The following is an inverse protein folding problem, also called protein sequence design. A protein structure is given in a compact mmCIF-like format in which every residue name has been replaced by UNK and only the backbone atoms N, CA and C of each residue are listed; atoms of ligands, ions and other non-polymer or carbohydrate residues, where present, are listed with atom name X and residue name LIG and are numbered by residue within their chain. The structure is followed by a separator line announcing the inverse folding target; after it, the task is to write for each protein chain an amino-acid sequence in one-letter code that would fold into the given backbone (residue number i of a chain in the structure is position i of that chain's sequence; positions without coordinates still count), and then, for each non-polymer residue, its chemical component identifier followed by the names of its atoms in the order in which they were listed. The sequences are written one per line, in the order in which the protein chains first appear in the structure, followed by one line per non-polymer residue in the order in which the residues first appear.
data_IF_005875618427
#
_entry.id   IF_005875618427
#
_cell.length_a   1.000
_cell.length_b   1.000
_cell.length_c   1.000
_cell.angle_alpha   90.00
_cell.angle_beta   90.00
_cell.angle_gamma   90.00
#
_symmetry.space_group_name_H-M   'P 1'
#
loop_
_entity.id
_entity.type
_entity.pdbx_description
1 polymer ?
#
# COMPACT_ATOMS: atom_id res chain seq x y z
N UNK A 1 -10.62 -1.18 7.62
CA UNK A 1 -10.25 -2.20 5.97
C UNK A 1 -8.93 -2.60 5.91
N UNK A 2 -8.55 -3.44 5.02
CA UNK A 2 -7.44 -4.17 5.39
C UNK A 2 -7.36 -3.58 3.42
N UNK A 3 -6.04 -3.26 2.84
CA UNK A 3 -5.70 -3.18 1.75
C UNK A 3 -4.07 -3.60 1.09
N UNK A 4 -4.24 -3.43 -0.28
CA UNK A 4 -2.27 -3.22 -0.68
C UNK A 4 -2.06 -2.61 -2.02
N UNK A 5 -1.28 -2.02 -1.64
CA UNK A 5 -0.94 -1.01 -2.70
C UNK A 5 0.19 -1.79 -3.32
N UNK A 6 0.10 -1.54 -4.81
CA UNK A 6 1.19 -1.99 -5.68
C UNK A 6 1.66 -1.20 -7.03
N UNK A 7 2.64 -0.84 -6.87
CA UNK A 7 2.96 0.35 -7.86
C UNK A 7 4.30 -0.19 -8.42
N UNK A 8 4.24 0.14 -9.55
CA UNK A 8 5.41 0.36 -10.66
C UNK A 8 5.54 1.73 -11.36
N UNK A 9 6.81 2.10 -10.78
CA UNK A 9 7.02 3.53 -10.64
C UNK A 9 8.36 3.42 -11.34
N UNK A 10 8.94 3.64 -12.42
CA UNK A 10 10.30 4.30 -13.02
C UNK A 10 10.97 5.27 -12.12
N UNK A 11 9.73 6.53 -12.73
CA UNK A 11 10.78 7.87 -11.42
C UNK A 11 10.69 7.68 -9.77
N UNK A 12 12.26 8.21 -9.80
CA UNK A 12 12.82 7.57 -8.38
C UNK A 12 11.95 8.94 -7.46
N UNK A 13 11.83 10.51 -7.67
CA UNK A 13 11.03 10.86 -6.96
C UNK A 13 9.74 10.75 -7.05
N UNK A 14 8.57 10.24 -8.15
CA UNK A 14 7.54 9.74 -7.90
C UNK A 14 7.42 7.87 -7.07
N UNK A 15 8.25 7.54 -7.03
CA UNK A 15 8.14 6.36 -6.19
C UNK A 15 8.52 6.72 -4.81
N UNK A 16 9.60 7.76 -4.50
CA UNK A 16 9.63 7.98 -2.93
C UNK A 16 8.67 8.68 -2.51
N UNK A 17 7.72 9.38 -3.54
CA UNK A 17 6.23 9.86 -2.89
C UNK A 17 5.56 8.95 -2.46
N UNK A 18 5.45 8.09 -3.24
CA UNK A 18 4.36 6.81 -2.98
C UNK A 18 4.70 6.01 -1.50
N UNK A 19 5.64 6.00 -1.46
CA UNK A 19 6.48 5.26 -0.50
C UNK A 19 6.00 6.09 0.50
N UNK A 20 6.34 6.92 0.86
CA UNK A 20 5.90 8.24 1.62
C UNK A 20 4.86 8.17 2.11
N UNK A 21 3.85 8.48 0.85
CA UNK A 21 2.21 8.70 1.65
C UNK A 21 1.34 7.37 2.44
N UNK A 22 2.33 6.19 1.79
CA UNK A 22 1.72 4.67 2.18
C UNK A 22 2.20 4.51 3.83
N UNK A 23 3.64 5.02 3.63
CA UNK A 23 4.07 4.72 5.03
C UNK A 23 3.60 5.96 6.39
N UNK A 24 3.02 7.14 5.96
CA UNK A 24 2.66 8.11 6.62
C UNK A 24 1.22 7.71 6.79
N UNK A 25 0.49 6.84 6.27
CA UNK A 25 -0.80 6.05 6.75
C UNK A 25 -1.13 4.94 7.30
N UNK A 26 0.33 4.46 7.90
CA UNK A 26 0.69 3.56 9.31
C UNK A 26 1.02 1.81 8.17
N UNK A 27 0.83 1.69 6.35
CA UNK A 27 1.39 0.98 6.36
C UNK A 27 2.77 0.36 6.20
N UNK A 28 2.45 -0.97 5.99
CA UNK A 28 3.88 -1.89 5.98
C UNK A 28 4.44 -2.03 4.79
N UNK A 29 5.71 -1.87 4.57
CA UNK A 29 6.31 -2.45 3.13
C UNK A 29 6.53 -3.86 3.45
N UNK A 30 5.84 -4.93 2.70
CA UNK A 30 5.87 -5.81 2.86
C UNK A 30 7.00 -6.69 1.32
N UNK A 31 7.02 -5.95 0.69
CA UNK A 31 7.85 -6.29 -0.45
C UNK A 31 8.34 -5.17 -1.00
N UNK A 32 9.29 -4.89 -2.00
CA UNK A 32 10.20 -4.06 -2.99
C UNK A 32 9.04 -2.70 -2.93
N UNK A 33 8.07 -3.53 -3.65
CA UNK A 33 7.11 -2.59 -4.45
C UNK A 33 5.51 -2.36 -4.30
N UNK A 34 5.29 -3.19 -3.07
CA UNK A 34 3.72 -3.40 -1.96
C UNK A 34 4.41 -3.34 -0.71
N UNK A 35 2.83 -2.40 -0.47
CA UNK A 35 2.39 -1.48 0.97
C UNK A 35 1.42 -2.76 1.19
N UNK A 36 1.18 -3.11 2.41
CA UNK A 36 -0.29 -3.80 3.02
C UNK A 36 -0.51 -3.27 4.18
N UNK A 37 -1.58 -3.05 4.95
CA UNK A 37 -1.99 -2.50 6.41
C UNK A 37 -3.59 -2.78 6.24
N UNK A 38 -4.00 -1.94 7.63
CA UNK A 38 -4.82 -1.77 8.05
C UNK A 38 -5.51 -0.08 7.68
N UNK A 39 -6.61 0.54 7.29
CA UNK A 39 -6.36 1.84 6.61
C UNK A 39 -7.98 1.91 6.67
N UNK A 40 -8.49 3.17 7.73
CA UNK A 40 -10.24 3.86 7.10
C UNK A 40 -10.09 4.21 5.68
N UNK A 41 -11.38 4.00 5.81
CA UNK A 41 -12.11 4.50 4.54
C UNK A 41 -11.49 5.68 4.08
N UNK A 42 -11.90 6.90 4.98
CA UNK A 42 -11.53 8.42 4.33
C UNK A 42 -10.15 8.65 3.93
N UNK A 43 -8.88 7.85 5.21
CA UNK A 43 -7.64 7.83 4.61
C UNK A 43 -7.16 7.29 3.47
N UNK A 44 -7.93 6.29 3.05
CA UNK A 44 -7.72 5.36 2.19
C UNK A 44 -8.33 6.46 0.57
N UNK A 45 -9.60 7.12 0.74
CA UNK A 45 -9.97 7.82 -0.53
C UNK A 45 -8.63 9.12 -0.17
N UNK A 46 -8.28 9.84 0.19
CA UNK A 46 -6.73 10.45 0.87
C UNK A 46 -5.76 9.84 -0.05
N UNK A 47 -5.53 8.60 0.37
CA UNK A 47 -4.06 8.15 -0.22
C UNK A 47 -4.30 7.95 -2.02
N UNK A 48 -5.42 7.34 -2.06
CA UNK A 48 -5.81 7.06 -3.44
C UNK A 48 -5.78 8.65 -4.27
N UNK A 49 -6.38 9.27 -3.89
CA UNK A 49 -5.93 10.61 -4.47
C UNK A 49 -4.79 11.43 -4.66
N UNK A 50 -3.87 10.92 -3.28
CA UNK A 50 -2.88 11.60 -3.43
C UNK A 50 -1.95 10.94 -4.59
N UNK A 51 -1.78 9.54 -4.47
CA UNK A 51 -1.30 8.83 -5.55
C UNK A 51 -1.94 9.14 -7.00
N UNK A 52 -2.90 9.73 -7.18
CA UNK A 52 -3.51 9.88 -8.42
C UNK A 52 -2.42 11.38 -8.80
N UNK A 53 -2.50 11.84 -8.14
CA UNK A 53 -1.88 13.29 -8.29
C UNK A 53 -0.53 12.77 -8.60
N UNK A 54 -0.04 12.37 -8.11
CA UNK A 54 1.77 11.75 -7.82
C UNK A 54 1.64 11.26 -9.50
N UNK A 55 0.93 10.24 -9.99
CA UNK A 55 1.31 9.28 -11.00
C UNK A 55 0.73 10.59 -12.21
N UNK A 56 0.17 11.26 -12.33
CA UNK A 56 -0.62 12.53 -13.06
C UNK A 56 0.12 14.16 -13.59
N UNK A 57 0.92 14.24 -12.39
CA UNK A 57 2.15 15.02 -12.24
C UNK A 57 2.94 14.82 -12.99
N UNK A 58 3.65 15.69 -14.19
CA UNK A 58 4.91 16.08 -14.68
C UNK A 58 5.43 14.74 -15.91
N UNK A 59 3.35 13.92 -15.69
CA UNK A 59 3.77 12.78 -17.11
C UNK A 59 4.73 13.15 -18.22
N UNK A 60 5.51 12.31 -19.13
CA UNK A 60 6.25 12.19 -19.68
C UNK A 60 5.59 11.53 -21.06
N UNK A 61 5.43 11.68 -22.34
CA UNK A 61 4.80 10.61 -23.42
C UNK A 61 5.55 9.34 -22.76
N UNK A 62 4.44 8.58 -23.01
CA UNK A 62 5.39 6.88 -22.73
C UNK A 62 5.72 6.81 -21.29
N UNK A 63 5.35 7.13 -20.72
CA UNK A 63 5.43 7.24 -19.08
C UNK A 63 4.31 5.85 -18.91
N UNK A 64 4.71 4.82 -18.01
CA UNK A 64 3.75 3.51 -17.53
C UNK A 64 3.99 3.61 -16.17
N UNK A 65 3.95 4.20 -15.43
CA UNK A 65 3.84 4.54 -14.08
C UNK A 65 2.34 3.89 -13.63
N UNK A 66 2.33 2.98 -12.27
CA UNK A 66 1.04 2.91 -12.51
C UNK A 66 0.70 2.67 -10.94
N UNK A 67 -0.18 2.43 -10.16
CA UNK A 67 -0.16 2.24 -8.25
C UNK A 67 -1.58 1.16 -8.77
N UNK A 68 -1.60 -0.01 -8.46
CA UNK A 68 -2.90 -0.48 -8.07
C UNK A 68 -3.13 -0.37 -6.19
N UNK A 69 -4.60 -0.60 -6.49
CA UNK A 69 -4.98 -0.19 -4.93
C UNK A 69 -5.87 -1.61 -4.62
N UNK A 70 -6.03 -2.53 -3.45
CA UNK A 70 -6.74 -3.86 -3.96
C UNK A 70 -7.21 -3.55 -1.96
N UNK A 71 -8.82 -2.97 -2.39
CA UNK A 71 -8.88 -3.34 -0.05
C UNK A 71 -9.38 -4.57 -0.64
N UNK A 72 -9.26 -4.87 0.73
CA UNK A 72 -9.65 -6.62 1.07
C UNK A 72 -10.61 -6.86 2.47
N UNK A 73 -11.14 -7.79 2.42
CA UNK A 73 -11.75 -7.95 3.35
C UNK A 73 -10.42 -8.65 4.43
N UNK A 74 -11.46 -8.99 5.64
CA UNK A 74 -10.51 -9.82 6.96
C UNK A 74 -10.34 -11.06 5.99
N UNK A 75 -11.68 -11.77 5.96
CA UNK A 75 -11.84 -12.82 5.46
C UNK A 75 -11.03 -13.56 4.40
N UNK A 76 -10.90 -12.51 3.43
CA UNK A 76 -9.99 -12.89 2.10
C UNK A 76 -8.32 -12.48 2.33
N UNK A 77 -8.02 -11.75 3.93
CA UNK A 77 -6.68 -11.61 3.85
C UNK A 77 -6.03 -12.97 4.65
N UNK A 78 -6.97 -13.68 5.37
CA UNK A 78 -6.69 -14.68 5.69
C UNK A 78 -6.32 -15.85 5.14
N UNK A 79 -6.63 -15.92 4.13
CA UNK A 79 -6.30 -16.29 2.72
C UNK A 79 -5.28 -16.60 2.15
N UNK A 80 -4.64 -15.29 1.82
CA UNK A 80 -3.57 -14.82 1.63
C UNK A 80 -2.64 -16.10 1.65
N UNK A 81 -1.76 -16.59 0.82
CA UNK A 81 -0.53 -17.51 0.86
C UNK A 81 0.11 -17.24 0.64
N UNK A 82 1.71 -17.02 1.11
CA UNK A 82 2.91 -16.59 1.38
C UNK A 82 3.75 -18.16 1.13
N UNK A 83 4.25 -17.50 0.32
CA UNK A 83 4.99 -18.88 -0.38
C UNK A 83 6.89 -17.80 0.15
N UNK A 84 7.66 -18.95 0.50
CA UNK A 84 8.94 -18.11 0.63
C UNK A 84 8.97 -17.17 1.76
N UNK A 85 9.72 -16.34 1.77
CA UNK A 85 10.00 -14.91 2.48
C UNK A 85 8.56 -13.86 2.75
N UNK A 86 8.23 -14.21 4.07
CA UNK A 86 6.86 -13.17 3.74
C UNK A 86 6.91 -12.21 4.80
N UNK A 87 5.71 -11.83 5.51
CA UNK A 87 5.99 -11.10 6.61
C UNK A 87 4.67 -11.65 7.72
N UNK A 88 4.72 -10.92 8.35
CA UNK A 88 3.76 -11.21 9.86
C UNK A 88 2.45 -10.61 9.38
N UNK A 89 1.08 -11.54 9.20
CA UNK A 89 0.01 -11.07 8.81
C UNK A 89 -0.41 -10.44 9.93
N UNK A 90 -0.30 -10.91 11.10
CA UNK A 90 -1.09 -10.35 12.44
C UNK A 90 -0.94 -9.20 12.71
N UNK A 91 0.60 -8.56 12.53
CA UNK A 91 1.25 -7.69 12.78
C UNK A 91 0.61 -6.60 11.52
N UNK A 92 0.36 -6.90 10.56
CA UNK A 92 -0.17 -6.25 9.10
C UNK A 92 -1.36 -5.68 9.41
N UNK A 93 -2.02 -6.52 10.17
CA UNK A 93 -3.82 -6.48 10.52
C UNK A 93 -4.27 -5.90 11.73
N UNK A 94 -3.26 -5.34 12.53
CA UNK A 94 -3.25 -5.20 13.89
C UNK A 94 -3.85 -5.59 14.61
N UNK A 95 -3.48 -7.36 14.30
CA UNK A 95 -3.92 -7.80 15.77
C UNK A 95 -2.81 -7.93 16.77
N UNK A 96 -1.59 -7.91 16.64
CA UNK A 96 -0.59 -7.78 17.38
C UNK A 96 -0.53 -6.20 18.51
N UNK A 97 -1.11 -5.61 17.26
CA UNK A 97 -1.19 -4.46 18.10
C UNK A 97 -1.90 -4.03 18.85
N UNK A 98 -2.90 -4.37 19.12
CA UNK A 98 -4.49 -4.19 19.69
C UNK A 98 -3.73 -5.22 20.99
N UNK A 99 -2.96 -6.35 21.18
CA UNK A 99 -2.11 -7.01 22.35
C UNK A 99 -1.46 -6.27 23.07
N UNK A 100 -0.56 -5.60 22.21
CA UNK A 100 0.26 -3.88 22.98
C UNK A 100 -0.23 -3.52 23.29
N UNK A 101 -1.48 -2.56 23.11
CA UNK A 101 -2.10 -1.61 23.67
C UNK A 101 -2.58 -2.08 24.54
#
# INVERSE_FOLDING_TARGET
MLVWIIYDITSDKRRRHVIKQSQNEGLYRVQKSVFCGSIDNSSLDELILKCKEIIETDQEPGNEDSVYVFPLCEKDFKRVKIIGKGFNKDLVSDKIRSLVL
#
